data_IF_342288301238
#
_entry.id   IF_342288301238
#
_cell.length_a   1.000
_cell.length_b   1.000
_cell.length_c   1.000
_cell.angle_alpha   90.00
_cell.angle_beta   90.00
_cell.angle_gamma   90.00
#
_symmetry.space_group_name_H-M   'P 1'
#
loop_
_entity.id
_entity.type
_entity.pdbx_description
1 polymer ?
#
# COMPACT_ATOMS: atom_id res chain seq x y z
N UNK A 1 -25.08 -22.06 -5.47
CA UNK A 1 -24.10 -21.08 -5.06
C UNK A 1 -23.30 -20.92 -6.48
N UNK A 2 -23.42 -19.58 -7.42
CA UNK A 2 -22.64 -19.19 -8.35
C UNK A 2 -21.20 -19.21 -8.19
N UNK A 3 -20.16 -19.93 -8.59
CA UNK A 3 -18.61 -19.27 -8.54
C UNK A 3 -18.01 -19.19 -9.78
N UNK A 4 -18.65 -18.24 -10.42
CA UNK A 4 -18.07 -17.41 -11.54
C UNK A 4 -18.43 -16.07 -11.36
N UNK A 5 -17.40 -15.52 -9.92
CA UNK A 5 -16.75 -14.29 -10.05
C UNK A 5 -15.08 -14.91 -10.16
N UNK A 6 -14.97 -14.84 -11.83
CA UNK A 6 -13.71 -14.38 -12.19
C UNK A 6 -12.66 -13.17 -11.81
N UNK A 7 -12.47 -13.28 -10.15
CA UNK A 7 -11.52 -11.83 -10.41
C UNK A 7 -10.65 -11.84 -11.33
N UNK A 8 -10.88 -10.73 -11.84
CA UNK A 8 -9.58 -10.49 -13.50
C UNK A 8 -9.15 -9.11 -12.80
N UNK A 9 -7.70 -9.28 -12.77
CA UNK A 9 -6.99 -7.78 -12.46
C UNK A 9 -7.03 -7.26 -14.07
N UNK A 10 -7.35 -5.59 -13.92
CA UNK A 10 -7.10 -4.98 -15.05
C UNK A 10 -5.77 -4.58 -14.55
N UNK A 11 -4.84 -4.69 -15.37
CA UNK A 11 -3.81 -4.49 -15.29
C UNK A 11 -3.25 -2.92 -15.20
N UNK A 12 -4.09 -1.91 -15.65
CA UNK A 12 -3.89 -0.57 -16.04
C UNK A 12 -5.38 0.47 -15.09
N UNK A 13 -6.39 -0.34 -14.10
CA UNK A 13 -7.23 -0.01 -13.39
C UNK A 13 -6.90 1.97 -12.40
N UNK A 14 -5.60 1.64 -12.16
CA UNK A 14 -5.00 2.55 -11.46
C UNK A 14 -3.93 2.84 -11.98
N UNK A 15 -3.25 3.04 -12.96
CA UNK A 15 -2.45 3.58 -14.24
C UNK A 15 -2.17 5.10 -13.40
N UNK A 16 -1.20 5.33 -13.02
CA UNK A 16 -0.55 6.56 -12.79
C UNK A 16 -1.02 7.20 -11.76
N UNK A 17 -2.00 6.60 -10.65
CA UNK A 17 -3.02 6.87 -9.27
C UNK A 17 -1.26 6.42 -8.04
N UNK A 18 -1.29 7.16 -7.17
CA UNK A 18 -1.02 6.98 -5.98
C UNK A 18 -1.79 6.46 -4.72
N UNK A 19 -1.37 5.57 -3.87
CA UNK A 19 -2.46 4.83 -3.24
C UNK A 19 -1.35 4.69 -1.93
N UNK A 20 -2.43 5.21 -1.20
CA UNK A 20 -1.28 5.21 0.69
C UNK A 20 -2.26 3.98 1.37
N UNK A 21 -1.45 3.01 1.57
CA UNK A 21 -1.95 1.84 2.24
C UNK A 21 -1.64 1.64 3.48
N UNK A 22 -2.34 1.79 5.02
CA UNK A 22 -1.93 1.94 6.21
C UNK A 22 -1.62 0.73 6.65
N UNK A 23 -0.80 0.23 7.79
CA UNK A 23 -0.65 -1.47 7.69
C UNK A 23 -0.34 -2.35 6.38
N UNK A 24 0.71 -1.55 5.65
CA UNK A 24 0.21 -2.23 4.11
C UNK A 24 1.56 -3.16 4.08
N UNK A 25 2.48 -3.26 5.26
CA UNK A 25 3.24 -3.99 5.33
C UNK A 25 3.16 -5.86 5.93
N UNK A 26 2.02 -6.18 6.35
CA UNK A 26 1.84 -7.47 6.69
C UNK A 26 0.48 -7.68 6.42
N UNK A 27 -0.16 -9.20 6.33
CA UNK A 27 -1.46 -9.99 6.35
C UNK A 27 -2.29 -8.75 5.45
N UNK A 28 -3.40 -8.62 5.70
CA UNK A 28 -3.91 -8.26 4.42
C UNK A 28 -3.86 -6.80 3.93
N UNK A 29 -3.16 -5.82 4.56
CA UNK A 29 -2.64 -4.36 3.79
C UNK A 29 -1.44 -5.28 3.07
N UNK A 30 -0.39 -5.76 3.42
CA UNK A 30 0.32 -6.96 2.33
C UNK A 30 -0.39 -7.02 1.03
N UNK A 31 -1.60 -7.80 1.03
CA UNK A 31 -2.18 -8.52 0.06
C UNK A 31 -3.04 -7.64 -0.69
N UNK A 32 -3.71 -6.29 -0.03
CA UNK A 32 -4.32 -4.80 -0.99
C UNK A 32 -2.95 -4.03 -1.25
N UNK A 33 -1.91 -4.18 -0.79
CA UNK A 33 -0.90 -3.08 -0.97
C UNK A 33 0.05 -4.03 -2.62
N UNK A 34 0.13 -5.27 -3.00
CA UNK A 34 0.29 -6.38 -3.36
C UNK A 34 -1.15 -5.91 -5.23
N UNK A 35 -2.03 -6.35 -4.46
CA UNK A 35 -2.83 -6.59 -5.46
C UNK A 35 -2.98 -4.98 -6.45
N UNK A 36 -3.21 -4.06 -5.56
CA UNK A 36 -2.97 -2.24 -6.27
C UNK A 36 -1.78 -2.51 -6.72
N UNK A 37 -0.73 -2.54 -6.67
CA UNK A 37 0.74 -2.64 -7.83
C UNK A 37 0.35 -3.16 -9.18
N UNK A 38 -0.45 -4.49 -9.07
CA UNK A 38 -0.81 -5.09 -9.99
C UNK A 38 -1.95 -4.30 -10.96
N UNK A 39 -2.40 -3.23 -10.64
CA UNK A 39 -3.55 -2.52 -11.31
C UNK A 39 -2.47 -0.85 -11.74
N UNK A 40 -1.23 -0.93 -12.01
CA UNK A 40 -0.48 0.34 -12.27
C UNK A 40 -0.25 1.13 -11.06
N UNK A 41 -1.13 1.38 -9.75
CA UNK A 41 -1.28 2.08 -9.00
C UNK A 41 0.98 1.86 -8.58
N UNK A 42 1.73 3.72 -8.25
CA UNK A 42 2.31 3.46 -7.10
C UNK A 42 1.68 3.17 -5.56
N UNK A 43 1.87 2.28 -5.45
CA UNK A 43 1.46 2.12 -4.10
C UNK A 43 2.83 2.44 -2.70
N UNK A 44 2.28 3.19 -1.90
CA UNK A 44 2.94 3.88 -0.81
C UNK A 44 2.38 2.88 0.71
N UNK A 45 3.26 2.33 1.37
CA UNK A 45 2.77 1.51 2.55
C UNK A 45 3.73 2.27 3.97
N UNK A 46 2.99 2.30 4.64
CA UNK A 46 3.07 2.97 6.31
C UNK A 46 3.00 2.01 7.73
N UNK A 47 4.02 1.81 8.24
CA UNK A 47 4.16 1.29 9.57
C UNK A 47 4.82 1.67 10.15
N UNK A 48 5.08 1.25 11.55
CA UNK A 48 6.01 2.01 12.81
C UNK A 48 7.24 1.19 12.69
N UNK A 49 7.28 0.49 12.02
CA UNK A 49 8.62 -0.40 11.66
C UNK A 49 8.77 -1.05 10.18
N UNK A 50 10.23 -0.61 9.62
CA UNK A 50 10.27 -1.75 8.70
C UNK A 50 10.11 -3.19 8.60
N UNK A 51 9.98 -3.66 7.99
CA UNK A 51 10.14 -5.05 7.45
C UNK A 51 11.40 -5.12 7.06
N UNK A 52 12.03 -6.63 6.93
CA UNK A 52 13.34 -7.25 6.96
C UNK A 52 13.22 -7.43 5.42
N UNK A 53 12.02 -8.18 4.96
CA UNK A 53 11.91 -8.59 3.20
C UNK A 53 10.84 -7.44 2.78
N UNK A 54 10.84 -6.66 2.64
CA UNK A 54 9.82 -5.56 1.78
C UNK A 54 10.41 -5.22 0.45
N UNK A 55 9.46 -5.74 -0.42
CA UNK A 55 9.66 -5.63 -1.58
C UNK A 55 9.99 -4.29 -2.29
N UNK A 56 9.33 -3.38 -1.58
CA UNK A 56 9.64 -2.34 -2.19
C UNK A 56 10.02 -0.95 -1.06
N UNK A 57 11.50 -0.74 -0.69
CA UNK A 57 11.85 -0.33 0.38
C UNK A 57 11.63 1.29 0.26
N UNK A 58 11.69 1.93 -0.85
CA UNK A 58 11.78 3.28 -1.79
C UNK A 58 10.00 3.60 -1.90
N UNK A 59 9.43 2.76 -1.49
CA UNK A 59 7.71 3.19 -1.23
C UNK A 59 7.15 2.74 0.18
N UNK A 60 7.99 2.88 1.00
CA UNK A 60 7.40 3.00 2.60
C UNK A 60 7.83 3.72 3.76
N UNK A 61 7.12 4.29 4.26
CA UNK A 61 7.26 5.42 5.14
C UNK A 61 6.92 4.48 6.88
N UNK A 62 7.96 4.92 7.21
CA UNK A 62 8.04 4.61 8.74
C UNK A 62 7.59 5.61 9.57
N UNK A 63 6.64 5.10 9.86
CA UNK A 63 5.58 6.12 11.05
C UNK A 63 4.55 5.81 11.82
N UNK A 64 4.51 6.63 13.24
CA UNK A 64 3.04 6.01 14.25
C UNK A 64 2.10 7.03 13.89
N UNK A 65 0.81 6.52 13.08
CA UNK A 65 -0.30 7.15 13.08
C UNK A 65 -0.93 7.88 13.93
N UNK A 66 -0.70 6.44 15.64
CA UNK A 66 -1.59 7.18 16.50
C UNK A 66 -1.47 8.69 16.96
N UNK A 67 -0.08 9.21 16.34
CA UNK A 67 0.37 10.46 16.47
C UNK A 67 0.14 11.66 15.42
N UNK A 68 -0.27 12.56 15.95
CA UNK A 68 -0.45 13.88 15.22
C UNK A 68 0.84 14.12 14.06
N UNK A 69 2.03 14.23 14.83
CA UNK A 69 3.03 14.36 13.68
C UNK A 69 3.58 13.22 13.06
N UNK A 70 3.30 11.87 13.27
CA UNK A 70 3.34 11.00 12.21
C UNK A 70 1.92 10.86 11.79
N UNK A 71 1.22 11.42 11.67
CA UNK A 71 0.40 11.66 10.09
C UNK A 71 0.88 13.05 9.61
N UNK A 72 1.72 14.20 10.24
CA UNK A 72 2.04 15.37 9.35
C UNK A 72 3.52 14.50 8.40
N UNK A 73 4.04 13.62 8.86
CA UNK A 73 5.00 12.49 8.52
C UNK A 73 4.88 12.10 7.54
N UNK A 74 4.05 11.30 7.27
CA UNK A 74 3.31 10.61 6.53
C UNK A 74 2.87 11.68 4.96
N UNK A 75 1.90 12.76 5.41
CA UNK A 75 1.49 13.37 4.51
C UNK A 75 2.78 14.25 3.51
N UNK A 76 3.42 14.72 4.24
CA UNK A 76 4.77 15.21 3.60
C UNK A 76 5.22 14.00 2.35
N UNK A 77 5.48 12.98 3.10
CA UNK A 77 6.51 11.77 2.37
C UNK A 77 5.68 10.89 1.04
N UNK A 78 4.51 11.08 1.37
CA UNK A 78 3.40 10.31 0.09
C UNK A 78 3.12 11.30 -0.95
N UNK A 79 3.84 12.30 -0.89
CA UNK A 79 3.95 13.27 -2.36
C UNK A 79 3.84 12.65 -3.98
#
# INVERSE_FOLDING_TARGET
MNTDTDIRIDSTELLGKRVLVTGGTKGIGEAIATRLRQTGATVITTARSMPENLRSPDLFIGSDLSTPDGVTEILHQCQ
#
